data_IF_449388312032
#
_entry.id   IF_449388312032
#
_cell.length_a   1.000
_cell.length_b   1.000
_cell.length_c   1.000
_cell.angle_alpha   90.00
_cell.angle_beta   90.00
_cell.angle_gamma   90.00
#
_symmetry.space_group_name_H-M   'P 1'
#
loop_
_entity.id
_entity.type
_entity.pdbx_description
1 polymer ?
#
# COMPACT_ATOMS: atom_id res chain seq x y z
N UNK A 1 19.26 -31.80 22.05
CA UNK A 1 19.34 -30.99 20.74
C UNK A 1 18.19 -30.13 20.83
N UNK A 2 18.85 -28.60 20.69
CA UNK A 2 17.95 -27.32 20.77
C UNK A 2 16.98 -27.28 19.61
N UNK A 3 15.92 -27.69 20.05
CA UNK A 3 14.26 -27.56 19.57
C UNK A 3 13.86 -26.25 18.75
N UNK A 4 14.10 -26.29 17.22
CA UNK A 4 13.82 -24.85 16.75
C UNK A 4 12.02 -24.39 17.08
N UNK A 5 11.49 -25.32 17.47
CA UNK A 5 9.81 -25.08 18.46
C UNK A 5 9.54 -23.86 19.81
N UNK A 6 11.26 -24.06 20.66
CA UNK A 6 11.24 -23.03 21.59
C UNK A 6 11.36 -21.50 20.66
N UNK A 7 12.37 -21.11 19.57
CA UNK A 7 12.83 -20.12 19.02
C UNK A 7 11.25 -19.86 17.80
N UNK A 8 10.42 -20.60 17.43
CA UNK A 8 9.12 -20.53 17.02
C UNK A 8 8.26 -19.97 18.25
N UNK A 9 8.19 -20.44 19.19
CA UNK A 9 7.36 -19.81 20.76
C UNK A 9 7.74 -18.47 20.97
N UNK A 10 9.10 -18.19 21.35
CA UNK A 10 8.96 -17.18 21.11
C UNK A 10 8.70 -16.02 20.19
N UNK A 11 9.01 -16.45 19.06
CA UNK A 11 8.50 -15.68 17.94
C UNK A 11 6.74 -15.41 18.01
N UNK A 12 5.77 -16.74 18.23
CA UNK A 12 4.88 -16.45 18.46
C UNK A 12 4.26 -15.51 19.53
N UNK A 13 4.45 -15.75 20.50
CA UNK A 13 4.77 -15.23 21.57
C UNK A 13 4.71 -13.68 21.61
N UNK A 14 6.00 -13.06 20.84
CA UNK A 14 5.83 -11.57 20.49
C UNK A 14 5.19 -10.98 19.04
N UNK A 15 4.54 -11.93 18.61
CA UNK A 15 3.75 -11.74 16.90
C UNK A 15 1.93 -11.57 18.13
N UNK A 16 1.65 -12.67 19.29
CA UNK A 16 0.83 -12.67 20.00
C UNK A 16 0.55 -10.66 20.89
N UNK A 17 1.61 -10.44 21.27
CA UNK A 17 1.57 -9.22 21.86
C UNK A 17 1.65 -8.25 21.34
N UNK A 18 2.30 -7.89 20.16
CA UNK A 18 1.81 -7.68 18.54
C UNK A 18 0.79 -7.32 18.32
N UNK A 19 -0.33 -8.57 18.70
CA UNK A 19 -1.67 -8.13 18.24
C UNK A 19 -1.96 -8.33 16.84
N UNK A 20 -1.21 -9.53 16.00
CA UNK A 20 -0.95 -10.44 15.03
C UNK A 20 -2.27 -11.06 14.79
N UNK A 21 -2.79 -11.69 16.10
CA UNK A 21 -3.46 -12.81 16.14
C UNK A 21 -5.03 -11.92 16.53
N UNK A 22 -5.09 -10.53 16.82
CA UNK A 22 -6.58 -10.25 17.24
C UNK A 22 -7.39 -10.15 16.34
N UNK A 23 -8.71 -10.29 16.39
CA UNK A 23 -9.77 -10.79 15.56
C UNK A 23 -10.32 -9.32 14.87
N UNK A 24 -10.25 -9.58 13.40
CA UNK A 24 -10.87 -8.64 12.86
C UNK A 24 -9.73 -7.53 12.59
N UNK A 25 -8.44 -7.53 12.72
CA UNK A 25 -7.49 -6.70 12.53
C UNK A 25 -6.96 -7.17 10.61
N UNK A 26 -7.50 -8.12 10.27
CA UNK A 26 -7.45 -8.17 8.67
C UNK A 26 -5.60 -9.07 8.35
N UNK A 27 -5.14 -9.27 9.46
CA UNK A 27 -4.00 -10.23 9.22
C UNK A 27 -4.32 -11.83 9.33
N UNK A 28 -3.64 -12.49 8.45
CA UNK A 28 -3.55 -13.57 9.01
C UNK A 28 -2.11 -14.33 8.95
N UNK A 29 -2.36 -14.92 9.75
CA UNK A 29 -0.85 -15.72 10.61
C UNK A 29 -1.30 -17.02 10.07
N UNK A 30 -0.13 -17.73 9.18
CA UNK A 30 -0.41 -19.12 8.93
C UNK A 30 1.54 -19.93 8.84
N UNK A 31 1.39 -21.07 10.09
CA UNK A 31 2.74 -21.80 10.03
C UNK A 31 2.38 -22.76 8.97
N UNK A 32 4.07 -22.91 8.53
CA UNK A 32 4.48 -23.68 7.12
C UNK A 32 3.68 -23.96 5.94
N UNK A 33 2.67 -23.98 5.89
CA UNK A 33 1.99 -23.87 5.05
C UNK A 33 0.70 -22.51 4.27
N UNK A 34 0.12 -22.57 3.11
CA UNK A 34 -0.41 -20.67 3.18
C UNK A 34 -1.87 -21.87 2.16
N UNK A 35 -2.81 -21.18 2.84
CA UNK A 35 -4.08 -21.23 1.59
C UNK A 35 -4.31 -20.49 0.88
N UNK A 36 -3.28 -19.37 1.03
CA UNK A 36 -3.19 -18.51 -0.53
C UNK A 36 -2.76 -19.57 -1.40
N UNK A 37 -3.80 -19.49 -2.97
CA UNK A 37 -3.29 -20.84 -3.55
C UNK A 37 -2.44 -19.88 -4.72
N UNK A 38 -1.79 -19.10 -4.64
CA UNK A 38 -0.48 -17.97 -5.26
C UNK A 38 0.49 -18.16 -4.41
N UNK A 39 0.89 -17.89 -3.03
CA UNK A 39 1.77 -18.36 -2.12
C UNK A 39 2.08 -19.78 -2.66
N UNK A 40 1.15 -20.54 -2.00
CA UNK A 40 1.56 -22.30 -2.44
C UNK A 40 2.07 -22.41 -3.50
N UNK A 41 1.46 -21.68 -4.73
CA UNK A 41 2.36 -22.18 -6.08
C UNK A 41 3.64 -22.15 -6.12
N UNK A 42 3.79 -20.64 -5.21
CA UNK A 42 5.73 -20.33 -5.67
C UNK A 42 5.82 -21.10 -4.62
N UNK A 43 5.75 -21.61 -3.63
CA UNK A 43 6.39 -22.11 -1.93
C UNK A 43 6.70 -23.64 -3.12
N UNK A 44 5.96 -24.33 -3.89
CA UNK A 44 5.76 -25.92 -4.08
C UNK A 44 6.98 -26.17 -5.08
N UNK A 45 7.63 -25.05 -5.16
CA UNK A 45 8.88 -25.45 -6.27
C UNK A 45 10.41 -25.03 -5.18
N UNK A 46 9.69 -24.42 -3.86
CA UNK A 46 10.67 -23.74 -3.21
C UNK A 46 11.62 -24.51 -1.88
N UNK A 47 11.71 -26.02 -2.16
CA UNK A 47 12.03 -26.95 -1.60
C UNK A 47 13.82 -26.62 -1.18
N UNK A 48 14.27 -26.77 0.09
CA UNK A 48 15.71 -26.06 0.55
C UNK A 48 16.60 -27.16 0.34
N UNK A 49 16.05 -28.58 0.33
CA UNK A 49 16.91 -29.62 -0.32
C UNK A 49 17.38 -30.17 -1.26
N UNK A 50 18.05 -30.48 -1.42
CA UNK A 50 19.39 -30.72 -3.13
C UNK A 50 17.98 -31.79 -3.84
N UNK A 51 16.57 -32.66 -3.47
CA UNK A 51 15.94 -33.29 -4.09
C UNK A 51 14.80 -32.42 -4.26
N UNK A 52 14.72 -31.22 -4.30
CA UNK A 52 13.67 -30.10 -4.48
C UNK A 52 12.22 -30.56 -3.53
N UNK A 53 11.48 -29.50 -4.03
CA UNK A 53 9.92 -29.76 -3.15
C UNK A 53 9.53 -28.83 -3.12
N UNK A 54 8.45 -28.85 -1.89
CA UNK A 54 7.91 -27.22 -1.35
C UNK A 54 8.62 -26.76 -0.46
N UNK A 55 8.46 -25.61 -0.03
CA UNK A 55 9.28 -24.63 0.98
C UNK A 55 8.02 -24.39 1.69
N UNK A 56 8.36 -24.51 3.07
CA UNK A 56 7.75 -24.41 4.39
C UNK A 56 8.22 -22.98 5.64
N UNK A 57 8.20 -22.02 5.13
CA UNK A 57 8.64 -21.09 5.98
C UNK A 57 7.83 -21.16 7.43
N UNK A 58 8.73 -20.99 8.81
CA UNK A 58 7.69 -21.19 9.99
C UNK A 58 6.79 -20.30 9.91
N UNK A 59 6.67 -18.81 9.61
CA UNK A 59 5.41 -18.21 10.12
C UNK A 59 5.40 -17.72 8.46
N UNK A 60 4.50 -17.64 8.20
CA UNK A 60 3.74 -16.22 6.57
C UNK A 60 2.64 -15.55 6.93
N UNK A 61 2.62 -14.61 6.94
CA UNK A 61 1.89 -13.49 7.64
C UNK A 61 1.82 -12.78 6.25
N UNK A 62 0.10 -12.69 6.51
CA UNK A 62 -1.10 -11.79 5.20
C UNK A 62 -1.17 -11.01 5.27
N UNK A 63 -2.21 -9.77 4.59
CA UNK A 63 -2.84 -8.93 5.55
C UNK A 63 -4.21 -8.84 4.11
N UNK A 64 -5.33 -8.50 4.32
CA UNK A 64 -6.23 -8.49 3.83
C UNK A 64 -6.21 -6.80 2.85
N UNK A 65 -5.40 -6.35 3.87
CA UNK A 65 -5.17 -4.34 3.01
C UNK A 65 -4.45 -4.14 2.24
N UNK A 66 -3.50 -5.21 1.98
CA UNK A 66 -2.37 -5.19 1.04
C UNK A 66 -2.07 -6.70 0.61
N UNK A 67 -2.66 -6.94 -0.16
CA UNK A 67 -2.45 -8.64 -0.63
C UNK A 67 -1.35 -8.66 -1.36
N UNK A 68 -0.62 -7.91 -2.03
CA UNK A 68 1.01 -7.94 -2.84
C UNK A 68 2.03 -7.56 -1.56
N UNK A 69 1.94 -7.67 -0.29
CA UNK A 69 2.42 -7.62 0.70
C UNK A 69 2.79 -8.54 1.89
N UNK A 70 4.13 -9.48 2.05
CA UNK A 70 3.55 -10.88 2.57
C UNK A 70 4.89 -10.30 3.82
N UNK A 71 5.34 -10.83 4.89
CA UNK A 71 5.99 -11.32 6.00
C UNK A 71 6.24 -12.93 5.84
N UNK A 72 7.72 -13.35 5.51
CA UNK A 72 7.91 -14.57 6.18
C UNK A 72 8.87 -14.93 6.92
N UNK A 73 9.15 -15.80 7.82
CA UNK A 73 9.62 -15.96 8.64
C UNK A 73 10.31 -17.69 8.95
N UNK A 74 12.06 -17.24 9.07
CA UNK A 74 13.19 -18.63 9.30
C UNK A 74 13.66 -18.53 10.65
N UNK A 75 13.21 -19.77 11.34
CA UNK A 75 13.59 -19.88 12.83
C UNK A 75 15.01 -20.88 12.85
N UNK A 76 15.83 -20.75 13.50
CA UNK A 76 16.91 -21.86 14.15
C UNK A 76 17.40 -21.41 15.42
N UNK A 77 17.50 -22.79 16.24
CA UNK A 77 17.89 -22.68 17.96
C UNK A 77 19.46 -22.31 18.14
N UNK A 78 19.89 -22.43 17.39
CA UNK A 78 21.90 -22.11 17.20
C UNK A 78 21.84 -20.86 16.58
N UNK A 79 22.32 -19.36 17.31
CA UNK A 79 22.57 -18.30 17.28
C UNK A 79 24.43 -18.43 15.87
N UNK A 80 24.73 -19.57 16.06
CA UNK A 80 25.99 -19.91 15.25
C UNK A 80 25.30 -20.39 14.06
N UNK A 81 24.27 -20.66 13.84
CA UNK A 81 23.39 -21.35 12.86
C UNK A 81 22.96 -19.96 12.11
N UNK A 82 23.01 -18.88 12.36
CA UNK A 82 22.19 -18.03 12.25
C UNK A 82 22.39 -16.87 10.77
N UNK A 83 23.62 -17.04 9.83
CA UNK A 83 24.06 -16.76 8.54
C UNK A 83 25.26 -17.36 8.02
N UNK A 84 25.16 -18.31 6.89
CA UNK A 84 26.31 -18.96 6.56
C UNK A 84 27.32 -17.66 5.85
N UNK A 85 29.19 -17.89 5.54
CA UNK A 85 29.60 -17.11 4.43
C UNK A 85 28.80 -16.83 3.52
N UNK A 86 28.53 -17.54 2.77
CA UNK A 86 28.39 -17.59 1.38
C UNK A 86 26.75 -17.33 1.25
N UNK A 87 25.76 -16.97 2.11
CA UNK A 87 24.75 -17.24 2.36
C UNK A 87 23.77 -18.38 1.19
N UNK A 88 24.73 -19.92 1.17
CA UNK A 88 24.01 -21.03 0.41
C UNK A 88 23.37 -22.34 1.09
N UNK A 89 23.54 -22.36 2.00
CA UNK A 89 23.33 -22.99 2.97
C UNK A 89 21.79 -22.96 3.70
N UNK A 90 20.40 -22.81 2.77
CA UNK A 90 18.95 -22.73 3.38
C UNK A 90 18.31 -24.17 4.63
N UNK A 91 19.26 -24.80 4.30
CA UNK A 91 18.62 -26.35 5.32
C UNK A 91 19.18 -25.47 7.06
N UNK A 92 20.26 -25.35 6.80
CA UNK A 92 21.55 -25.32 8.23
C UNK A 92 20.82 -23.83 8.71
N UNK A 93 20.77 -22.06 8.07
CA UNK A 93 21.40 -21.51 8.59
C UNK A 93 19.88 -20.41 8.40
N UNK A 94 19.49 -20.02 9.42
CA UNK A 94 18.24 -18.93 9.39
C UNK A 94 17.86 -18.26 8.09
N UNK A 95 18.92 -16.82 7.98
CA UNK A 95 19.07 -16.33 7.08
C UNK A 95 19.16 -16.84 5.66
N UNK A 96 19.75 -18.15 5.09
CA UNK A 96 19.80 -18.17 4.12
C UNK A 96 18.98 -18.94 3.74
N UNK A 97 17.80 -19.73 5.16
CA UNK A 97 16.91 -20.24 4.94
C UNK A 97 15.70 -18.96 3.96
N UNK A 98 15.74 -18.17 5.00
CA UNK A 98 14.66 -16.94 4.70
C UNK A 98 14.93 -16.03 3.29
N UNK A 99 15.92 -16.21 2.78
CA UNK A 99 16.29 -15.58 1.85
C UNK A 99 15.85 -16.44 0.47
N UNK A 100 16.07 -17.92 0.71
CA UNK A 100 16.09 -18.77 -0.17
C UNK A 100 14.15 -18.68 -1.03
N UNK A 101 13.16 -18.94 0.10
CA UNK A 101 11.71 -18.40 0.39
C UNK A 101 11.61 -17.63 -0.15
N UNK A 102 12.20 -16.08 0.26
CA UNK A 102 12.00 -14.95 -0.26
C UNK A 102 11.84 -14.79 -1.90
N UNK A 103 13.18 -15.26 -2.40
CA UNK A 103 13.52 -15.15 -3.49
C UNK A 103 12.47 -15.87 -4.76
N UNK A 104 11.89 -16.90 -4.26
CA UNK A 104 10.27 -17.47 -4.89
C UNK A 104 9.24 -16.50 -4.89
N UNK A 105 8.89 -16.05 -3.29
CA UNK A 105 7.88 -15.27 -3.48
C UNK A 105 7.98 -13.92 -4.11
N UNK A 106 9.05 -13.31 -4.23
CA UNK A 106 9.42 -11.56 -4.71
C UNK A 106 8.89 -11.43 -5.90
N UNK A 107 8.81 -12.58 -7.04
CA UNK A 107 8.49 -12.85 -8.20
C UNK A 107 6.86 -11.77 -8.08
N UNK A 108 6.47 -12.02 -7.19
CA UNK A 108 5.33 -11.36 -7.18
C UNK A 108 4.64 -10.72 -5.78
N UNK A 109 5.12 -10.46 -5.07
CA UNK A 109 4.74 -10.34 -3.65
C UNK A 109 6.51 -9.26 -3.25
N UNK A 110 5.91 -8.27 -2.34
CA UNK A 110 6.89 -7.25 -1.80
C UNK A 110 6.98 -8.12 -0.20
N UNK A 111 8.34 -8.73 -0.31
CA UNK A 111 8.66 -9.73 0.73
C UNK A 111 9.17 -9.10 2.06
N UNK A 112 9.10 -9.21 3.54
CA UNK A 112 9.74 -8.76 4.75
C UNK A 112 10.28 -10.37 4.68
N UNK A 113 12.09 -10.19 5.12
CA UNK A 113 12.12 -11.68 5.14
C UNK A 113 12.59 -11.61 6.26
N UNK A 114 12.29 -12.44 7.75
CA UNK A 114 13.37 -12.36 8.65
C UNK A 114 13.46 -13.77 9.34
N UNK A 115 14.61 -13.42 9.45
CA UNK A 115 15.39 -14.52 10.39
C UNK A 115 15.37 -14.27 11.71
N UNK A 116 15.47 -15.24 12.69
CA UNK A 116 15.57 -15.70 13.90
C UNK A 116 16.21 -17.18 14.15
N UNK A 117 17.17 -16.65 15.59
CA UNK A 117 17.93 -17.77 16.40
C UNK A 117 18.21 -17.53 17.49
N UNK A 118 17.97 -18.50 18.09
CA UNK A 118 18.50 -18.83 19.81
C UNK A 118 17.31 -18.99 20.05
N UNK A 119 17.50 -19.59 21.53
CA UNK A 119 16.19 -20.09 22.30
C UNK A 119 15.76 -19.65 23.53
N UNK A 120 16.58 -17.73 23.49
CA UNK A 120 16.33 -17.22 24.83
C UNK A 120 16.21 -16.02 24.20
N UNK A 121 14.74 -15.01 24.56
CA UNK A 121 14.68 -13.59 24.18
C UNK A 121 16.12 -12.73 24.20
N UNK A 122 17.09 -12.91 25.24
CA UNK A 122 18.39 -12.22 25.51
C UNK A 122 18.85 -12.46 24.43
N UNK A 123 18.92 -13.64 23.80
CA UNK A 123 20.24 -14.18 22.64
C UNK A 123 19.61 -14.29 21.41
N UNK A 124 18.09 -13.93 21.33
CA UNK A 124 17.77 -13.82 19.81
C UNK A 124 18.33 -12.96 18.83
N UNK A 125 19.01 -13.75 17.82
CA UNK A 125 19.56 -12.74 16.78
C UNK A 125 18.85 -13.14 16.00
N UNK A 126 18.33 -11.72 14.97
CA UNK A 126 17.57 -11.20 14.12
C UNK A 126 18.15 -10.54 13.26
N UNK A 127 17.94 -10.90 11.99
CA UNK A 127 18.32 -10.13 10.61
C UNK A 127 17.16 -9.88 9.80
N UNK A 128 16.75 -8.52 9.51
CA UNK A 128 15.35 -9.04 8.59
C UNK A 128 16.16 -8.25 7.12
N UNK A 129 15.29 -8.85 6.28
CA UNK A 129 15.45 -8.02 4.73
C UNK A 129 14.52 -8.07 4.06
N UNK A 130 14.76 -6.95 3.16
CA UNK A 130 13.42 -6.01 1.96
C UNK A 130 13.97 -7.02 0.96
N UNK A 131 12.63 -7.29 -0.10
CA UNK A 131 12.30 -7.66 -1.38
C UNK A 131 11.41 -6.80 -2.06
N UNK A 132 11.38 -5.89 -2.66
CA UNK A 132 10.64 -5.44 -3.76
C UNK A 132 10.34 -6.27 -4.67
N UNK A 133 8.78 -6.19 -4.93
CA UNK A 133 7.71 -7.18 -6.17
C UNK A 133 8.81 -6.61 -6.91
N UNK A 134 8.91 -8.21 -7.63
CA UNK A 134 9.89 -8.47 -8.68
C UNK A 134 11.55 -8.47 -8.59
N UNK A 135 11.48 -8.38 -7.55
CA UNK A 135 13.45 -8.31 -7.30
C UNK A 135 13.93 -9.75 -7.35
N UNK A 136 15.15 -9.83 -7.93
CA UNK A 136 15.90 -11.25 -7.77
C UNK A 136 16.66 -10.97 -6.41
N UNK A 137 17.01 -9.74 -6.21
CA UNK A 137 17.87 -9.59 -4.84
C UNK A 137 16.99 -9.17 -3.73
N UNK A 138 17.27 -9.50 -2.38
CA UNK A 138 16.68 -8.80 -1.15
C UNK A 138 17.91 -8.09 -0.62
N UNK A 139 17.57 -6.86 -0.02
CA UNK A 139 18.85 -6.02 0.91
C UNK A 139 18.07 -6.29 2.56
N UNK A 140 19.04 -5.68 3.33
CA UNK A 140 19.03 -5.36 4.47
C UNK A 140 17.30 -4.16 5.10
N UNK A 141 16.49 -4.74 5.40
CA UNK A 141 15.50 -3.73 6.24
C UNK A 141 16.54 -2.53 7.18
N UNK A 142 16.41 -1.22 6.30
CA UNK A 142 16.49 -0.48 7.57
C UNK A 142 15.76 0.55 8.11
N UNK A 143 16.03 1.22 8.94
CA UNK A 143 15.07 1.92 9.92
C UNK A 143 15.00 3.29 8.49
N UNK A 144 14.69 4.46 8.93
CA UNK A 144 14.44 5.97 8.52
C UNK A 144 16.21 6.80 8.46
N UNK A 145 16.77 6.16 9.94
CA UNK A 145 18.04 6.38 9.82
C UNK A 145 19.01 5.79 9.61
N UNK A 146 18.79 4.81 8.88
CA UNK A 146 19.77 3.93 8.13
C UNK A 146 20.48 2.26 8.84
N UNK A 147 19.48 2.48 9.98
CA UNK A 147 20.30 1.20 11.10
C UNK A 147 19.38 -0.19 10.67
N UNK A 148 20.40 -1.01 10.85
CA UNK A 148 19.50 -2.36 10.31
C UNK A 148 18.85 -2.69 10.99
N UNK A 149 17.56 -3.18 10.94
CA UNK A 149 16.61 -3.90 11.56
C UNK A 149 16.24 -5.35 12.53
N UNK A 150 17.20 -5.36 13.29
CA UNK A 150 17.34 -6.09 14.13
C UNK A 150 16.22 -6.92 15.58
N UNK A 151 15.47 -6.09 15.47
CA UNK A 151 14.13 -6.84 16.26
C UNK A 151 13.00 -7.55 15.40
N UNK A 152 11.97 -7.80 16.51
CA UNK A 152 10.52 -8.25 16.03
C UNK A 152 9.72 -7.07 16.14
N UNK A 153 8.97 -6.52 14.99
CA UNK A 153 7.90 -5.23 15.64
C UNK A 153 6.41 -5.47 14.70
N UNK A 154 5.89 -4.88 14.93
CA UNK A 154 4.47 -4.62 14.27
C UNK A 154 4.63 -4.75 12.99
N UNK A 155 3.40 -5.12 12.67
CA UNK A 155 3.06 -5.24 11.35
C UNK A 155 2.95 -4.17 10.54
N UNK A 156 2.42 -2.93 10.89
CA UNK A 156 2.28 -1.56 10.45
C UNK A 156 4.36 -1.15 10.63
N UNK A 157 4.86 -1.22 11.54
CA UNK A 157 6.37 -1.37 11.49
C UNK A 157 7.33 -1.76 10.26
N UNK A 158 6.65 -2.91 10.17
CA UNK A 158 7.36 -3.35 9.13
C UNK A 158 6.63 -3.09 7.54
N UNK A 159 5.68 -2.95 7.60
CA UNK A 159 5.27 -2.15 6.40
C UNK A 159 5.42 -1.15 6.19
N UNK A 160 5.58 0.27 6.90
CA UNK A 160 5.67 1.15 6.82
C UNK A 160 7.26 1.06 6.38
N UNK A 161 8.31 0.32 6.93
CA UNK A 161 9.51 0.56 6.48
C UNK A 161 9.92 0.19 5.17
N UNK A 162 8.82 -0.92 4.57
CA UNK A 162 8.85 -1.56 3.37
C UNK A 162 8.91 -0.63 2.63
N UNK A 163 7.83 0.16 2.86
CA UNK A 163 7.24 1.33 1.87
C UNK A 163 8.27 2.36 1.54
N UNK A 164 8.60 2.98 2.60
CA UNK A 164 10.16 4.15 1.85
C UNK A 164 10.79 3.72 1.37
N UNK A 165 11.47 2.38 1.31
CA UNK A 165 12.40 2.11 0.40
C UNK A 165 12.13 2.38 -1.16
N UNK A 166 13.06 3.22 -1.54
CA UNK A 166 13.22 4.02 -3.12
C UNK A 166 12.69 2.69 -3.91
N UNK A 167 13.06 1.40 -3.94
CA UNK A 167 12.52 0.43 -5.08
C UNK A 167 10.72 0.64 -5.07
N UNK A 168 10.62 0.03 -3.79
CA UNK A 168 8.86 -0.68 -3.55
C UNK A 168 8.06 0.55 -4.17
N UNK A 169 8.72 1.93 -3.58
CA UNK A 169 8.30 3.20 -4.33
C UNK A 169 8.00 3.15 -5.26
N UNK A 170 9.56 2.96 -6.39
CA UNK A 170 9.06 3.11 -7.60
C UNK A 170 8.73 2.00 -8.03
N UNK A 171 8.31 0.69 -7.72
CA UNK A 171 7.59 -0.31 -8.62
C UNK A 171 6.14 0.16 -8.20
N UNK A 172 5.78 0.56 -6.88
CA UNK A 172 4.10 0.68 -6.78
C UNK A 172 3.90 2.57 -7.66
N UNK A 173 5.08 2.82 -8.09
CA UNK A 173 4.54 4.34 -8.46
C UNK A 173 4.12 3.64 -10.32
N UNK A 174 5.22 2.88 -10.77
CA UNK A 174 4.77 2.17 -12.31
C UNK A 174 3.49 0.97 -12.30
N UNK A 175 3.45 0.33 -10.91
CA UNK A 175 2.58 -0.32 -11.17
C UNK A 175 1.06 0.32 -11.43
N UNK A 176 1.13 1.33 -10.44
CA UNK A 176 0.01 2.43 -10.35
C UNK A 176 -0.23 3.62 -12.07
N UNK A 177 0.78 3.44 -12.16
CA UNK A 177 1.04 4.20 -14.08
C UNK A 177 0.51 3.06 -14.90
N UNK A 178 0.65 1.98 -15.02
CA UNK A 178 0.26 0.55 -16.05
C UNK A 178 -1.26 0.16 -15.59
N UNK A 179 -1.82 0.48 -14.29
CA UNK A 179 -3.13 0.16 -14.05
C UNK A 179 -3.87 1.43 -14.41
N UNK A 180 -3.06 2.46 -14.25
CA UNK A 180 -4.18 3.55 -14.84
C UNK A 180 -4.54 4.35 -16.35
N UNK A 181 -3.28 3.36 -17.36
CA UNK A 181 -3.44 2.95 -18.69
C UNK A 181 -4.73 2.17 -18.76
N UNK A 182 -4.51 0.48 -18.24
CA UNK A 182 -5.27 -0.19 -17.75
C UNK A 182 -7.42 0.51 -18.09
N UNK A 183 -7.40 0.89 -16.72
CA UNK A 183 -8.33 1.57 -16.40
C UNK A 183 -9.06 2.77 -17.29
N UNK A 184 -8.09 3.66 -17.91
CA UNK A 184 -8.66 4.42 -19.06
C UNK A 184 -9.30 3.42 -20.14
N UNK A 185 -8.45 2.53 -20.54
CA UNK A 185 -8.83 1.53 -21.67
C UNK A 185 -10.19 1.12 -21.29
N UNK A 186 -10.10 0.25 -19.86
CA UNK A 186 -11.31 -0.73 -19.85
C UNK A 186 -12.38 0.41 -19.46
N UNK A 187 -12.90 1.71 -19.09
CA UNK A 187 -13.60 2.93 -19.26
C UNK A 187 -13.69 3.08 -20.71
N UNK A 188 -12.83 3.19 -21.33
CA UNK A 188 -13.57 3.09 -22.84
C UNK A 188 -14.37 2.52 -23.30
N UNK A 189 -13.78 1.31 -23.58
CA UNK A 189 -14.31 0.30 -24.34
C UNK A 189 -15.35 -0.14 -23.58
N UNK A 190 -15.23 -0.37 -22.36
CA UNK A 190 -16.63 -1.07 -21.84
C UNK A 190 -17.70 -0.32 -21.35
N UNK A 191 -17.52 0.66 -20.52
CA UNK A 191 -18.75 1.61 -20.07
C UNK A 191 -18.64 2.75 -20.75
N UNK A 192 -17.66 2.57 -21.98
CA UNK A 192 -17.71 4.11 -23.24
C UNK A 192 -18.85 5.34 -22.30
N UNK A 193 -18.02 5.38 -21.29
CA UNK A 193 -18.03 7.10 -20.81
C UNK A 193 -16.71 8.08 -21.70
N UNK A 194 -17.17 8.96 -21.42
CA UNK A 194 -16.95 10.44 -22.38
C UNK A 194 -15.49 10.66 -21.63
N UNK A 195 -14.49 11.27 -22.54
CA UNK A 195 -13.18 11.30 -21.57
C UNK A 195 -13.44 12.44 -20.30
N UNK A 196 -14.15 13.51 -20.96
CA UNK A 196 -14.71 14.38 -19.62
C UNK A 196 -15.00 13.66 -18.60
N UNK A 197 -16.04 12.55 -18.77
CA UNK A 197 -16.79 12.34 -17.31
C UNK A 197 -15.58 10.94 -16.99
N UNK A 198 -14.77 10.51 -17.44
CA UNK A 198 -14.17 9.54 -17.23
C UNK A 198 -13.16 9.89 -15.64
N UNK A 199 -12.36 11.09 -15.42
CA UNK A 199 -12.32 11.71 -14.10
C UNK A 199 -13.37 12.02 -13.10
N UNK A 200 -14.20 12.59 -13.39
CA UNK A 200 -15.11 12.05 -12.41
C UNK A 200 -15.55 10.63 -11.77
N UNK A 201 -15.99 9.87 -12.63
CA UNK A 201 -15.59 8.31 -12.43
C UNK A 201 -14.79 7.83 -11.16
N UNK A 202 -13.95 8.18 -11.74
CA UNK A 202 -12.67 7.84 -10.90
C UNK A 202 -12.81 8.76 -9.65
N UNK A 203 -12.43 9.67 -9.93
CA UNK A 203 -13.00 10.62 -8.59
C UNK A 203 -14.08 10.38 -7.75
N UNK A 204 -15.04 10.03 -8.04
CA UNK A 204 -16.30 9.83 -7.12
C UNK A 204 -16.56 8.33 -6.65
N UNK A 205 -15.60 7.14 -7.30
CA UNK A 205 -14.96 6.15 -6.70
C UNK A 205 -14.15 5.95 -5.61
N UNK A 206 -13.10 6.88 -5.53
CA UNK A 206 -12.37 6.94 -4.50
C UNK A 206 -13.14 7.56 -3.71
N UNK A 207 -13.77 8.63 -3.20
CA UNK A 207 -14.54 9.65 -2.58
C UNK A 207 -15.49 7.92 -2.06
N UNK A 208 -16.40 7.44 -2.71
CA UNK A 208 -17.66 6.31 -2.08
C UNK A 208 -16.70 5.37 -1.76
N UNK A 209 -15.33 4.89 -1.91
CA UNK A 209 -14.63 3.86 -1.27
C UNK A 209 -14.25 4.20 0.64
N UNK A 210 -14.19 5.95 0.18
CA UNK A 210 -13.69 6.90 1.84
C UNK A 210 -15.09 6.11 3.12
N UNK A 211 -16.12 5.70 2.16
CA UNK A 211 -17.35 5.71 2.97
C UNK A 211 -16.93 4.04 3.48
N UNK A 212 -16.60 3.67 5.01
CA UNK A 212 -16.55 2.07 5.22
C UNK A 212 -17.61 1.49 5.19
N UNK A 213 -18.97 1.66 5.26
CA UNK A 213 -20.01 0.82 4.99
C UNK A 213 -19.59 0.33 3.59
N UNK A 214 -19.61 1.16 2.58
CA UNK A 214 -19.84 1.06 1.25
C UNK A 214 -18.82 0.19 0.66
N UNK A 215 -17.26 0.35 1.09
CA UNK A 215 -16.18 -0.44 1.11
C UNK A 215 -15.88 -1.38 1.55
N UNK A 216 -17.20 -1.92 2.50
CA UNK A 216 -17.01 -3.47 2.87
C UNK A 216 -18.05 -4.14 2.14
N UNK A 217 -19.16 -3.69 1.66
CA UNK A 217 -20.91 -4.18 1.07
C UNK A 217 -20.77 -3.86 -0.36
N UNK A 218 -19.83 -3.46 -1.26
CA UNK A 218 -20.22 -3.20 -2.54
C UNK A 218 -20.21 -4.16 -3.42
N UNK A 219 -19.14 -5.19 -3.02
CA UNK A 219 -18.81 -6.16 -3.71
C UNK A 219 -19.95 -7.43 -3.76
N UNK A 220 -20.92 -7.25 -2.79
CA UNK A 220 -22.42 -8.35 -2.79
C UNK A 220 -23.38 -7.26 -3.07
N UNK A 221 -23.19 -6.68 -3.50
CA UNK A 221 -24.59 -5.40 -4.15
C UNK A 221 -24.52 -6.04 -5.55
N UNK A 222 -25.77 -6.22 -5.52
CA UNK A 222 -26.36 -6.41 -7.39
C UNK A 222 -25.91 -5.15 -8.41
N UNK A 223 -25.92 -5.18 -9.01
CA UNK A 223 -25.38 -4.31 -10.16
C UNK A 223 -26.43 -3.41 -10.60
N UNK A 224 -27.71 -3.71 -10.56
CA UNK A 224 -28.38 -2.56 -10.70
C UNK A 224 -28.80 -1.84 -9.04
N UNK A 225 -28.57 -2.16 -7.97
CA UNK A 225 -28.12 -1.28 -6.84
C UNK A 225 -26.96 -0.57 -6.68
N UNK A 226 -26.03 -0.63 -7.38
CA UNK A 226 -24.39 -0.34 -7.17
C UNK A 226 -24.14 1.03 -7.22
N UNK A 227 -24.90 1.58 -7.93
CA UNK A 227 -25.16 2.90 -8.86
C UNK A 227 -25.76 4.28 -7.89
N UNK A 228 -26.30 3.63 -7.32
CA UNK A 228 -27.84 4.39 -5.84
C UNK A 228 -26.12 4.33 -4.79
N UNK A 229 -25.64 3.32 -4.43
CA UNK A 229 -24.98 3.19 -2.96
C UNK A 229 -23.69 3.57 -3.48
N UNK A 230 -23.14 3.60 -4.53
CA UNK A 230 -22.24 4.85 -5.09
C UNK A 230 -22.56 6.18 -4.37
N UNK A 231 -22.98 6.54 -5.15
CA UNK A 231 -24.02 7.60 -5.38
C UNK A 231 -24.09 8.20 -3.97
N UNK A 232 -24.90 7.39 -2.69
CA UNK A 232 -24.96 8.15 -1.57
C UNK A 232 -24.06 7.59 -1.01
N UNK A 233 -23.08 6.81 -0.98
CA UNK A 233 -21.61 7.20 -0.50
C UNK A 233 -20.58 8.54 -0.52
N UNK A 234 -20.74 8.94 -2.00
CA UNK A 234 -20.34 10.02 -2.25
C UNK A 234 -20.79 11.42 -1.43
N UNK A 235 -22.55 11.28 -1.62
CA UNK A 235 -23.24 12.66 -0.57
C UNK A 235 -22.80 11.78 0.43
N UNK A 236 -22.74 11.08 1.63
CA UNK A 236 -22.45 10.96 2.79
C UNK A 236 -21.01 11.25 3.12
N UNK A 237 -20.25 11.21 2.46
CA UNK A 237 -18.56 12.09 2.56
C UNK A 237 -18.90 12.78 2.41
N UNK A 238 -19.13 13.93 1.18
CA UNK A 238 -19.11 15.41 1.29
C UNK A 238 -19.82 15.88 2.82
N UNK A 239 -20.74 15.02 3.19
CA UNK A 239 -21.66 15.78 3.87
C UNK A 239 -20.62 15.65 5.42
N UNK A 240 -19.81 15.17 5.49
CA UNK A 240 -18.54 15.25 6.70
C UNK A 240 -17.83 16.53 6.21
N UNK A 241 -17.63 17.45 5.85
CA UNK A 241 -17.35 18.55 5.52
C UNK A 241 -17.70 19.79 6.04
N UNK A 242 -17.07 20.32 6.78
CA UNK A 242 -17.44 21.22 7.20
C UNK A 242 -17.52 22.76 6.26
N UNK A 243 -18.20 23.08 5.22
CA UNK A 243 -19.15 23.48 4.33
C UNK A 243 -20.12 24.14 4.03
N UNK A 244 -20.90 25.26 3.64
CA UNK A 244 -21.95 25.15 3.02
C UNK A 244 -23.07 24.26 2.44
N UNK A 245 -24.33 23.88 2.40
CA UNK A 245 -24.74 22.54 2.13
C UNK A 245 -24.98 23.25 0.39
N UNK A 246 -25.02 24.72 -0.20
CA UNK A 246 -25.03 24.72 -1.58
C UNK A 246 -23.89 24.72 -2.38
N UNK A 247 -23.07 24.62 -1.51
CA UNK A 247 -21.44 24.12 -2.22
C UNK A 247 -21.13 22.65 -2.36
N UNK A 248 -21.87 21.62 -1.25
CA UNK A 248 -22.13 19.79 -1.04
C UNK A 248 -23.12 19.94 -2.40
N UNK A 249 -23.97 20.77 -2.63
CA UNK A 249 -24.77 19.90 -3.59
C UNK A 249 -24.29 20.52 -5.34
N UNK A 250 -23.57 21.07 -5.54
CA UNK A 250 -23.17 21.71 -6.40
C UNK A 250 -22.01 21.01 -6.71
N UNK A 251 -21.19 20.46 -5.59
CA UNK A 251 -19.91 19.28 -5.74
C UNK A 251 -20.57 18.22 -5.93
N UNK A 252 -21.78 17.61 -5.35
CA UNK A 252 -22.49 16.14 -5.99
C UNK A 252 -23.03 16.31 -7.10
N UNK A 253 -23.28 17.22 -8.08
CA UNK A 253 -24.18 17.18 -9.31
C UNK A 253 -23.80 16.40 -10.02
N UNK A 254 -22.49 16.55 -10.78
CA UNK A 254 -21.68 15.88 -11.53
C UNK A 254 -21.76 14.43 -11.26
N UNK A 255 -21.39 13.95 -10.36
CA UNK A 255 -21.52 12.71 -9.77
C UNK A 255 -23.61 11.82 -10.15
N UNK A 256 -24.15 12.67 -9.88
CA UNK A 256 -25.82 12.42 -9.86
C UNK A 256 -25.44 11.67 -11.85
N UNK A 257 -24.94 12.91 -12.80
CA UNK A 257 -24.71 12.34 -14.03
C UNK A 257 -24.25 10.78 -13.99
N UNK A 258 -23.38 10.53 -13.22
CA UNK A 258 -22.22 9.35 -13.70
C UNK A 258 -23.06 8.24 -13.27
N UNK A 259 -23.54 8.28 -12.26
CA UNK A 259 -24.31 7.61 -11.57
C UNK A 259 -26.06 7.09 -12.71
N UNK A 260 -26.28 7.71 -13.38
CA UNK A 260 -27.33 7.31 -14.19
C UNK A 260 -27.04 6.71 -15.34
N UNK A 261 -25.37 6.68 -15.68
CA UNK A 261 -24.81 6.34 -16.95
C UNK A 261 -25.41 5.28 -17.16
N UNK A 262 -25.97 5.23 -18.66
CA UNK A 262 -26.28 3.52 -19.18
C UNK A 262 -25.30 2.19 -18.60
N UNK A 263 -24.18 2.38 -19.72
CA UNK A 263 -23.03 1.14 -19.44
C UNK A 263 -22.82 0.96 -17.91
N UNK A 264 -23.40 2.06 -16.83
CA UNK A 264 -22.73 1.53 -15.50
C UNK A 264 -23.54 0.47 -14.47
N UNK A 265 -25.14 0.74 -15.19
CA UNK A 265 -25.79 -0.65 -14.30
C UNK A 265 -25.90 -1.61 -14.92
N UNK A 266 -27.08 -2.28 -15.47
CA UNK A 266 -27.12 -3.80 -15.96
C UNK A 266 -26.53 -4.39 -16.76
N UNK A 267 -25.30 -5.20 -16.99
CA UNK A 267 -25.04 -5.43 -17.93
C UNK A 267 -25.91 -5.92 -19.25
N UNK A 268 -25.63 -5.65 -20.63
CA UNK A 268 -26.41 -6.08 -21.48
C UNK A 268 -25.72 -7.69 -21.68
N UNK A 269 -26.58 -8.64 -23.24
CA UNK A 269 -26.08 -9.74 -23.11
C UNK A 269 -24.73 -10.10 -23.59
N UNK A 270 -23.93 -9.06 -24.18
CA UNK A 270 -22.71 -9.53 -24.88
C UNK A 270 -21.49 -9.07 -23.29
N UNK A 271 -21.44 -7.82 -22.98
CA UNK A 271 -21.51 -6.89 -21.85
C UNK A 271 -21.03 -8.55 -20.77
N UNK A 272 -22.22 -8.57 -20.12
CA UNK A 272 -22.43 -10.18 -19.19
C UNK A 272 -21.75 -11.26 -19.16
N UNK A 273 -21.33 -11.77 -20.80
CA UNK A 273 -20.44 -12.78 -20.89
C UNK A 273 -18.97 -12.65 -20.20
N UNK A 274 -18.38 -11.38 -19.99
CA UNK A 274 -17.13 -10.71 -19.69
C UNK A 274 -16.93 -10.52 -18.28
N UNK A 275 -18.40 -9.67 -17.88
CA UNK A 275 -18.76 -8.73 -16.83
C UNK A 275 -19.86 -8.84 -16.59
N UNK A 276 -20.63 -10.53 -15.88
CA UNK A 276 -21.47 -10.45 -15.03
C UNK A 276 -22.10 -10.04 -14.28
N UNK A 277 -21.61 -9.46 -13.43
CA UNK A 277 -21.68 -8.44 -12.34
C UNK A 277 -21.91 -6.79 -12.96
N UNK A 278 -21.70 -6.75 -13.80
CA UNK A 278 -21.44 -5.17 -14.46
C UNK A 278 -19.94 -4.45 -14.72
N UNK A 279 -19.83 -3.94 -15.55
CA UNK A 279 -18.15 -3.11 -15.78
C UNK A 279 -18.04 -2.04 -14.82
N UNK A 280 -19.37 -1.58 -14.07
CA UNK A 280 -19.19 -0.43 -12.66
C UNK A 280 -18.35 -1.21 -11.69
N UNK A 281 -19.11 -2.25 -10.96
CA UNK A 281 -18.42 -3.64 -10.18
C UNK A 281 -16.94 -3.62 -10.51
N UNK A 282 -16.78 -4.13 -11.40
CA UNK A 282 -15.46 -4.33 -11.75
C UNK A 282 -14.21 -3.20 -11.83
N UNK A 283 -14.76 -1.96 -12.26
CA UNK A 283 -13.87 -0.77 -11.76
C UNK A 283 -13.77 -0.58 -10.81
N UNK A 284 -14.91 -0.34 -9.98
CA UNK A 284 -15.09 -0.20 -8.37
C UNK A 284 -13.75 -0.92 -7.87
N UNK A 285 -14.28 -2.29 -7.99
CA UNK A 285 -12.67 -3.54 -7.37
C UNK A 285 -11.49 -3.25 -7.66
N UNK A 286 -11.32 -2.95 -9.21
CA UNK A 286 -9.92 -2.61 -9.56
C UNK A 286 -9.60 -1.52 -8.76
N UNK A 287 -10.02 -0.66 -8.95
CA UNK A 287 -9.85 0.90 -8.18
C UNK A 287 -9.47 0.34 -6.59
N UNK A 288 -10.20 -0.53 -5.90
CA UNK A 288 -10.07 -1.04 -4.53
C UNK A 288 -8.71 -1.86 -4.19
N UNK A 289 -8.42 -2.51 -4.69
CA UNK A 289 -7.73 -3.88 -5.11
C UNK A 289 -6.39 -2.78 -5.59
N UNK A 290 -6.12 -1.83 -6.22
CA UNK A 290 -5.00 -1.33 -7.12
C UNK A 290 -4.77 -0.11 -6.43
N UNK A 291 -6.02 0.58 -5.83
CA UNK A 291 -5.14 1.66 -5.43
C UNK A 291 -5.76 2.31 -4.04
N UNK A 292 -6.47 1.37 -3.65
CA UNK A 292 -7.04 1.54 -1.72
C UNK A 292 -5.82 1.07 -1.20
N UNK A 293 -5.11 0.21 -1.28
CA UNK A 293 -3.68 -0.37 -0.27
C UNK A 293 -3.10 0.78 0.01
N UNK A 294 -2.62 1.47 -0.34
CA UNK A 294 -1.97 2.57 -0.29
C UNK A 294 -2.53 3.74 0.20
N UNK A 295 -4.04 4.19 0.05
CA UNK A 295 -4.53 5.04 1.07
C UNK A 295 -4.93 4.81 2.71
N UNK A 296 -4.95 3.60 2.72
CA UNK A 296 -5.57 2.83 4.03
C UNK A 296 -4.42 3.44 5.13
N UNK A 297 -3.10 3.05 4.85
CA UNK A 297 -1.78 2.42 5.34
C UNK A 297 -0.69 3.65 5.57
N UNK A 298 -0.49 4.39 4.65
CA UNK A 298 0.19 5.44 4.77
C UNK A 298 0.03 7.12 5.33
N UNK A 299 -1.44 7.67 5.00
CA UNK A 299 -1.86 8.70 4.79
C UNK A 299 -1.19 9.39 3.93
N UNK A 300 -0.82 8.68 3.53
CA UNK A 300 0.06 9.45 1.64
C UNK A 300 -1.14 9.42 1.08
N UNK A 301 -1.91 10.43 1.12
CA UNK A 301 -2.75 11.49 -0.11
C UNK A 301 -1.97 11.79 -1.27
N UNK A 302 -0.37 11.72 -1.27
CA UNK A 302 0.20 11.90 -2.42
C UNK A 302 0.28 10.54 -3.53
N UNK A 303 -0.34 9.70 -2.68
CA UNK A 303 -0.50 7.99 -4.05
C UNK A 303 -1.48 8.44 -4.46
N UNK A 304 -2.97 8.38 -3.82
CA UNK A 304 -4.10 8.98 -4.76
C UNK A 304 -3.68 9.99 -5.74
N UNK A 305 -3.38 11.33 -5.16
CA UNK A 305 -2.90 12.46 -5.96
C UNK A 305 -2.28 12.23 -7.34
N UNK A 306 -1.24 11.16 -7.04
CA UNK A 306 -0.27 10.58 -8.26
C UNK A 306 -0.99 9.65 -9.11
N UNK A 307 -1.69 8.95 -8.66
CA UNK A 307 -2.56 8.20 -9.59
C UNK A 307 -3.71 9.09 -10.17
N UNK A 308 -4.47 10.14 -9.71
CA UNK A 308 -4.98 10.83 -10.51
C UNK A 308 -5.07 11.49 -11.32
N UNK A 309 -3.62 12.39 -10.54
CA UNK A 309 -2.93 12.96 -11.72
C UNK A 309 -2.34 12.67 -13.15
N UNK A 310 -2.08 11.10 -12.80
CA UNK A 310 -1.37 10.29 -13.90
C UNK A 310 -2.50 9.94 -14.84
N UNK A 311 -3.57 9.42 -14.24
CA UNK A 311 -4.90 9.40 -15.15
C UNK A 311 -5.42 10.00 -15.80
N UNK A 312 -5.26 11.40 -15.61
CA UNK A 312 -5.72 12.65 -16.12
C UNK A 312 -4.68 12.63 -17.36
N UNK A 313 -3.61 12.36 -17.51
CA UNK A 313 -2.84 12.78 -18.53
C UNK A 313 -2.98 11.58 -19.95
N UNK A 314 -3.45 10.63 -19.64
CA UNK A 314 -4.34 9.89 -20.54
C UNK A 314 -5.67 10.15 -20.82
N UNK A 315 -6.67 10.84 -20.28
CA UNK A 315 -7.74 11.76 -20.13
C UNK A 315 -7.58 12.73 -21.44
N UNK A 316 -6.37 13.65 -21.15
CA UNK A 316 -5.84 14.97 -21.55
C UNK A 316 -4.82 14.49 -22.67
N UNK A 317 -4.98 13.33 -23.19
CA UNK A 317 -4.05 12.77 -24.98
C UNK A 317 -4.53 14.07 -25.89
N UNK A 318 -5.42 14.74 -26.25
CA UNK A 318 -5.95 15.55 -26.83
C UNK A 318 -6.22 16.86 -26.27
N UNK A 319 -5.15 17.56 -26.19
CA UNK A 319 -5.06 18.82 -25.38
C UNK A 319 -5.81 19.78 -25.68
N UNK A 320 -7.15 19.56 -26.05
CA UNK A 320 -8.07 19.85 -26.50
C UNK A 320 -9.76 19.51 -25.82
N UNK A 321 -9.54 18.56 -24.85
CA UNK A 321 -11.24 17.63 -24.74
C UNK A 321 -11.40 17.93 -23.14
N UNK A 322 -10.17 18.51 -22.28
CA UNK A 322 -10.25 19.30 -21.13
C UNK A 322 -10.04 20.07 -20.91
N UNK A 323 -9.03 21.04 -21.66
CA UNK A 323 -8.88 22.61 -21.34
C UNK A 323 -8.03 22.40 -19.96
N UNK A 324 -7.33 21.78 -19.49
CA UNK A 324 -6.80 21.70 -18.06
C UNK A 324 -5.12 21.41 -18.26
N UNK A 325 -4.45 22.43 -18.12
CA UNK A 325 -2.95 22.10 -17.68
C UNK A 325 -2.47 21.46 -16.52
N UNK A 326 -2.09 20.36 -16.61
CA UNK A 326 -0.89 20.22 -15.39
C UNK A 326 0.12 20.36 -15.56
N UNK A 327 0.61 21.52 -13.86
CA UNK A 327 1.80 21.89 -13.45
C UNK A 327 3.20 20.49 -13.75
N UNK A 328 4.02 20.15 -13.93
CA UNK A 328 4.90 18.97 -13.52
C UNK A 328 5.17 19.10 -12.41
N UNK A 329 5.15 18.16 -11.53
CA UNK A 329 5.14 17.97 -9.59
C UNK A 329 6.78 18.54 -9.47
N UNK A 330 8.02 18.24 -10.11
CA UNK A 330 8.95 18.90 -10.04
C UNK A 330 9.48 20.35 -10.11
N UNK A 331 8.45 21.30 -10.55
CA UNK A 331 8.19 22.80 -11.12
C UNK A 331 7.47 23.04 -9.88
N UNK A 332 5.99 22.50 -9.21
CA UNK A 332 5.67 23.22 -8.20
C UNK A 332 6.82 22.52 -6.52
N UNK A 333 7.36 21.69 -6.72
CA UNK A 333 8.69 21.16 -5.88
C UNK A 333 9.17 22.23 -5.78
N UNK A 334 10.29 22.68 -7.15
CA UNK A 334 10.82 23.76 -6.84
C UNK A 334 10.48 25.30 -6.74
N UNK A 335 9.18 25.22 -6.90
CA UNK A 335 9.52 26.14 -6.36
C UNK A 335 8.94 26.67 -4.91
N UNK A 336 8.25 25.52 -4.44
CA UNK A 336 7.71 25.47 -3.18
C UNK A 336 9.53 25.71 -1.94
N UNK A 337 10.43 25.51 -3.10
CA UNK A 337 11.94 25.23 -2.20
C UNK A 337 12.40 26.42 -2.54
N UNK A 338 12.05 27.38 -3.69
CA UNK A 338 12.69 28.72 -3.81
C UNK A 338 12.05 29.73 -3.16
N UNK A 339 10.87 29.44 -3.17
CA UNK A 339 10.03 30.41 -1.94
C UNK A 339 10.31 30.16 -0.55
N UNK A 340 10.98 29.13 -0.29
CA UNK A 340 11.56 28.88 1.20
C UNK A 340 10.48 28.59 2.48
N UNK A 341 9.34 27.98 1.81
CA UNK A 341 8.48 28.07 3.20
C UNK A 341 8.44 27.49 4.69
N UNK A 342 8.41 27.98 5.29
CA UNK A 342 8.62 27.67 6.36
C UNK A 342 7.05 27.24 7.26
N UNK A 343 6.84 26.39 8.30
CA UNK A 343 5.50 25.74 9.15
C UNK A 343 4.53 27.45 9.07
N UNK A 344 5.32 28.51 9.48
CA UNK A 344 4.23 29.82 9.62
C UNK A 344 3.95 30.59 8.61
N UNK A 345 4.32 30.04 7.07
CA UNK A 345 4.21 30.99 6.08
C UNK A 345 2.43 30.43 5.90
N UNK A 346 1.99 31.56 5.06
CA UNK A 346 0.41 31.59 4.51
C UNK A 346 0.71 31.72 2.94
N UNK A 347 0.21 30.62 2.08
CA UNK A 347 0.68 30.26 0.80
C UNK A 347 -0.83 30.47 -0.18
N UNK A 348 -0.91 31.65 -0.87
CA UNK A 348 -1.74 32.16 -1.85
C UNK A 348 -1.65 31.54 -3.30
N UNK A 349 -2.50 30.60 -3.91
CA UNK A 349 -2.58 30.29 -5.26
C UNK A 349 -3.70 31.09 -5.50
N UNK A 350 -3.57 31.65 -6.61
CA UNK A 350 -4.64 32.18 -7.07
C UNK A 350 -5.58 31.99 -8.81
N UNK A 351 -4.42 31.37 -9.22
CA UNK A 351 -4.48 29.82 -10.11
C UNK A 351 -4.56 28.53 -9.69
N UNK A 352 -5.03 27.77 -8.70
CA UNK A 352 -4.57 26.85 -7.73
C UNK A 352 -5.02 25.70 -8.71
N UNK A 353 -5.95 25.48 -9.59
CA UNK A 353 -6.27 24.75 -10.26
C UNK A 353 -6.68 23.33 -9.17
N UNK A 354 -5.47 22.38 -9.98
CA UNK A 354 -5.75 21.50 -9.38
C UNK A 354 -4.42 21.14 -7.34
N UNK A 355 -4.29 22.59 -7.37
CA UNK A 355 -3.76 22.48 -6.17
C UNK A 355 -2.28 21.95 -5.75
N UNK A 356 -1.57 22.37 -7.35
CA UNK A 356 -0.30 21.30 -7.31
C UNK A 356 0.37 22.47 -6.22
N UNK A 357 0.70 23.72 -6.12
CA UNK A 357 1.69 24.32 -5.64
C UNK A 357 1.28 24.40 -4.14
N UNK A 358 0.04 24.34 -3.86
CA UNK A 358 -1.00 24.39 -2.54
C UNK A 358 -0.27 23.45 -1.64
N UNK A 359 -0.33 22.15 -2.61
CA UNK A 359 0.32 21.02 -2.04
C UNK A 359 1.67 20.77 -1.50
N UNK A 360 2.66 21.17 -2.69
CA UNK A 360 3.71 21.20 -2.42
C UNK A 360 4.60 21.86 -1.34
N UNK A 361 3.90 23.10 -1.02
CA UNK A 361 3.98 23.73 0.05
C UNK A 361 3.69 23.66 0.86
N UNK A 362 2.61 22.62 1.48
CA UNK A 362 2.09 22.02 2.97
C UNK A 362 2.88 21.12 2.56
N UNK A 363 3.07 20.00 1.77
CA UNK A 363 4.17 19.47 1.88
C UNK A 363 5.62 19.60 2.54
N UNK A 364 6.24 20.79 1.75
CA UNK A 364 7.23 21.43 2.80
C UNK A 364 7.38 22.05 4.17
N UNK A 365 6.08 22.63 4.25
CA UNK A 365 5.30 23.40 5.24
C UNK A 365 5.83 21.76 6.67
N UNK A 366 4.98 20.76 6.35
CA UNK A 366 5.19 19.70 7.32
C UNK A 366 6.44 18.76 7.84
N UNK A 367 7.12 18.77 5.97
CA UNK A 367 8.37 18.01 6.37
C UNK A 367 9.31 19.10 7.32
N UNK A 368 9.54 20.26 7.35
CA UNK A 368 9.64 21.30 8.04
C UNK A 368 9.69 21.20 10.11
N UNK A 369 8.18 21.27 9.90
CA UNK A 369 7.57 20.96 11.33
C UNK A 369 8.11 19.62 12.14
N UNK A 370 7.70 18.44 11.23
CA UNK A 370 8.20 17.19 11.53
C UNK A 370 9.82 17.25 12.24
N UNK A 371 10.74 18.13 11.17
CA UNK A 371 11.89 18.19 11.79
C UNK A 371 11.77 19.13 13.11
N UNK A 372 11.42 20.01 13.21
CA UNK A 372 11.38 20.91 14.12
C UNK A 372 11.16 20.45 15.64
N UNK A 373 10.22 19.17 15.53
CA UNK A 373 9.34 18.30 16.64
C UNK A 373 10.81 17.39 17.26
N UNK A 374 11.19 16.64 16.12
CA UNK A 374 12.74 15.82 16.48
C UNK A 374 13.54 16.60 17.26
N UNK A 375 13.44 18.14 16.57
CA UNK A 375 14.75 18.34 17.11
C UNK A 375 14.51 18.64 18.57
N UNK A 376 13.90 19.55 18.71
CA UNK A 376 13.00 20.14 20.34
C UNK A 376 12.65 18.93 20.94
N UNK A 377 12.42 18.18 20.89
CA UNK A 377 12.18 16.51 21.77
C UNK A 377 13.87 16.40 22.10
N UNK A 378 14.94 16.25 20.94
CA UNK A 378 15.98 16.12 21.12
C UNK A 378 17.28 16.78 22.39
N UNK A 379 16.69 18.50 22.44
CA UNK A 379 16.71 19.14 23.47
C UNK A 379 16.71 19.51 24.62
N UNK A 380 15.29 18.83 24.73
CA UNK A 380 14.24 18.62 26.10
C UNK A 380 15.23 17.25 27.04
N UNK A 381 15.07 16.35 26.28
CA UNK A 381 16.57 14.92 26.80
C UNK A 381 17.59 15.01 26.69
N UNK A 382 18.46 16.11 25.93
CA UNK A 382 19.58 16.94 26.76
C UNK A 382 19.75 17.97 27.92
N UNK A 383 18.71 18.56 28.06
CA UNK A 383 19.00 19.38 29.29
C UNK A 383 18.28 19.02 30.63
N UNK A 384 17.98 17.51 30.49
CA UNK A 384 17.41 16.83 31.88
C UNK A 384 18.09 15.83 31.93
N UNK A 385 19.17 15.62 31.07
CA UNK A 385 20.36 14.93 31.18
C UNK A 385 21.43 15.38 31.92
N UNK A 386 21.80 16.77 32.25
CA UNK A 386 22.41 17.65 32.64
C UNK A 386 22.15 18.28 34.29
N UNK A 387 20.75 17.43 34.59
CA UNK A 387 19.94 17.83 35.88
C UNK A 387 19.78 16.77 36.88
N UNK A 388 20.34 15.76 36.72
CA UNK A 388 20.72 14.64 37.63
C UNK A 388 22.18 14.94 38.25
#
# INVERSE_FOLDING_TARGET
>A
MANERITEGIVRDVLRDYGYYLPGNGISVEEQKSEIQSVKSLLSKAGKAAKGGAGYPEFIISTQTDTQFIIIFECKSDVRKHVSSDRNRPVEFAVDGVLHYAKFLSGKYTVIAVAVSGITKEQLKISTFLFAAGADEGKTLVTESGMAVTDLLPFDDYYRLASFDPEVARKRHNDLLDFSRELHELIWAKAKISEEDKPLLVSGTLIALMNTTFMKTFNALPANELQDAWLDAIRKELNKADIPQAKKDTMLQPYTYIAVHPNLGKPDAKIAREYPDGVFKKIITDIFEKVWPYINIYHDFDVVGQFYGEFLKYTAGDKKALGIVLTPRHIAELFSLLANVTPESRVLDICAGTGGFLISAMQQMLKKSCYRRAASGYQKKSSDRYRK
#
